data_IF_803081115591
#
_entry.id   IF_803081115591
#
_cell.length_a   1.000
_cell.length_b   1.000
_cell.length_c   1.000
_cell.angle_alpha   90.00
_cell.angle_beta   90.00
_cell.angle_gamma   90.00
#
_symmetry.space_group_name_H-M   'P 1'
#
loop_
_entity.id
_entity.type
_entity.pdbx_description
1 polymer ?
#
# COMPACT_ATOMS: atom_id res chain seq x y z
N UNK A 1 2.35 -18.99 -15.75
CA UNK A 1 1.33 -18.78 -14.15
C UNK A 1 2.04 -17.48 -13.88
N UNK A 2 2.24 -16.57 -14.44
CA UNK A 2 3.34 -15.54 -13.54
C UNK A 2 2.23 -14.23 -13.02
N UNK A 3 1.01 -14.15 -13.62
CA UNK A 3 0.16 -12.97 -13.51
C UNK A 3 -0.50 -12.95 -12.16
N UNK A 4 -1.02 -14.17 -11.91
CA UNK A 4 -1.87 -14.39 -10.14
C UNK A 4 -1.60 -14.26 -9.43
N UNK A 5 0.37 -14.07 -9.26
CA UNK A 5 0.67 -14.48 -7.87
C UNK A 5 1.17 -12.22 -7.81
N UNK A 6 1.01 -11.77 -8.93
CA UNK A 6 1.50 -10.65 -9.19
C UNK A 6 0.32 -10.00 -8.74
N UNK A 7 -0.81 -9.87 -9.30
CA UNK A 7 -2.12 -9.48 -8.67
C UNK A 7 -2.57 -10.08 -7.14
N UNK A 8 -2.22 -11.19 -6.89
CA UNK A 8 -1.92 -11.43 -5.34
C UNK A 8 -1.26 -10.15 -4.25
N UNK A 9 0.12 -10.36 -4.91
CA UNK A 9 0.87 -9.58 -3.95
C UNK A 9 0.39 -8.22 -4.03
N UNK A 10 -0.45 -7.41 -5.25
CA UNK A 10 -0.69 -6.56 -5.36
C UNK A 10 -1.60 -5.86 -4.61
N UNK A 11 -2.91 -6.45 -4.65
CA UNK A 11 -3.82 -6.49 -3.36
C UNK A 11 -3.54 -6.50 -1.88
N UNK A 12 -2.14 -7.31 -1.60
CA UNK A 12 -1.83 -7.41 -0.11
C UNK A 12 -1.43 -5.87 0.13
N UNK A 13 -0.57 -5.22 -1.12
CA UNK A 13 0.25 -4.19 -1.12
C UNK A 13 -0.97 -2.80 -0.83
N UNK A 14 -2.48 -2.78 -1.67
CA UNK A 14 -3.26 -2.01 -1.83
C UNK A 14 -3.74 -1.79 -0.26
N UNK A 15 -3.79 -3.16 0.50
CA UNK A 15 -4.82 -3.53 2.18
C UNK A 15 -3.15 -2.86 2.53
N UNK A 16 -2.43 -2.85 2.98
CA UNK A 16 -1.17 -2.65 3.89
C UNK A 16 -1.89 -1.15 3.73
N UNK A 17 -1.33 -0.63 2.79
CA UNK A 17 -1.41 1.11 2.45
C UNK A 17 -2.49 1.51 3.17
N UNK A 18 -3.56 0.92 2.66
CA UNK A 18 -4.82 1.60 3.15
C UNK A 18 -5.16 1.44 4.45
N UNK A 19 -4.91 0.54 5.29
CA UNK A 19 -4.34 0.14 7.00
C UNK A 19 -3.84 1.40 7.02
N UNK A 20 -2.30 1.77 6.69
CA UNK A 20 -0.96 2.45 7.34
C UNK A 20 -1.51 3.68 7.46
N UNK A 21 -1.86 4.40 5.73
CA UNK A 21 -1.74 5.45 5.27
C UNK A 21 -3.24 5.59 4.99
N UNK A 22 -4.13 5.40 5.32
CA UNK A 22 -5.41 5.47 5.15
C UNK A 22 -5.83 6.33 6.17
N UNK A 23 -5.56 6.92 6.88
CA UNK A 23 -6.12 8.12 7.42
C UNK A 23 -5.28 9.34 7.44
N UNK A 24 -4.17 9.23 6.31
CA UNK A 24 -3.62 10.37 5.26
C UNK A 24 -4.60 10.72 4.36
N UNK A 25 -5.46 9.80 4.07
CA UNK A 25 -6.27 9.63 2.63
C UNK A 25 -7.91 9.57 3.45
N UNK A 26 -8.39 10.83 3.89
CA UNK A 26 -10.03 10.79 4.12
C UNK A 26 -11.08 10.34 3.09
N UNK A 27 -10.51 10.05 2.20
CA UNK A 27 -11.90 9.76 1.19
C UNK A 27 -11.02 7.96 0.86
N UNK A 28 -12.30 7.20 1.42
CA UNK A 28 -12.32 5.55 0.73
C UNK A 28 -12.35 5.64 -0.68
N UNK A 29 -13.27 6.91 -1.37
CA UNK A 29 -13.00 6.64 -2.31
C UNK A 29 -12.16 6.97 -3.51
N UNK A 30 -10.81 7.38 -2.85
CA UNK A 30 -9.65 7.49 -3.73
C UNK A 30 -8.62 5.98 -3.52
N UNK A 31 -8.75 5.23 -2.70
CA UNK A 31 -8.83 3.59 -2.94
C UNK A 31 -9.92 2.98 -3.73
N UNK A 32 -11.28 3.48 -3.78
CA UNK A 32 -12.11 2.96 -4.69
C UNK A 32 -11.90 3.01 -6.23
N UNK A 33 -11.62 4.42 -5.97
CA UNK A 33 -11.55 4.34 -7.75
C UNK A 33 -10.19 4.41 -8.33
N UNK A 34 -9.97 3.71 -7.61
CA UNK A 34 -8.49 2.74 -8.24
C UNK A 34 -7.49 3.44 -8.19
N UNK A 35 -7.43 4.88 -8.08
CA UNK A 35 -6.54 5.74 -8.24
C UNK A 35 -5.21 5.62 -7.45
N UNK A 36 -4.68 4.24 -7.34
CA UNK A 36 -3.35 3.56 -6.34
C UNK A 36 -1.90 4.61 -6.91
N UNK A 37 -1.57 4.90 -8.29
CA UNK A 37 -0.86 5.80 -8.91
C UNK A 37 -0.60 6.88 -7.71
N UNK A 38 -1.78 7.65 -7.57
CA UNK A 38 -2.06 9.15 -7.13
C UNK A 38 -1.56 8.71 -5.52
N UNK A 39 -2.02 7.80 -4.88
CA UNK A 39 -1.84 7.39 -3.43
C UNK A 39 -0.53 7.57 -3.15
N UNK A 40 0.13 6.71 -4.27
CA UNK A 40 1.61 6.39 -3.82
C UNK A 40 2.32 7.44 -4.41
N UNK A 41 2.10 8.52 -5.02
CA UNK A 41 2.44 9.56 -5.40
C UNK A 41 2.83 10.76 -4.26
N UNK A 42 1.19 10.52 -3.36
CA UNK A 42 0.80 11.36 -2.37
C UNK A 42 1.48 11.02 -1.26
N UNK A 43 1.73 9.99 -0.27
CA UNK A 43 2.34 8.93 0.29
C UNK A 43 4.28 9.71 -0.38
N UNK A 44 4.87 9.42 -1.17
CA UNK A 44 6.02 9.97 -1.57
C UNK A 44 5.97 11.39 -0.77
N UNK A 45 5.41 12.16 -1.70
CA UNK A 45 5.61 13.61 -0.97
C UNK A 45 5.16 13.59 0.23
N UNK A 46 4.33 13.29 0.95
CA UNK A 46 3.78 13.45 2.53
C UNK A 46 5.00 12.87 2.99
N UNK A 47 5.71 11.43 3.21
CA UNK A 47 6.41 10.87 4.28
C UNK A 47 7.78 11.21 3.36
N UNK A 48 8.15 11.67 2.50
CA UNK A 48 9.58 11.75 1.84
C UNK A 48 9.97 10.37 1.52
N UNK A 49 9.48 9.35 1.37
CA UNK A 49 9.48 8.00 1.21
C UNK A 49 9.55 7.33 -0.04
N UNK A 50 11.02 6.52 -0.50
CA UNK A 50 10.65 5.73 -1.85
C UNK A 50 9.89 5.20 -1.92
N UNK A 51 9.29 3.77 -3.35
CA UNK A 51 8.46 3.55 -3.42
C UNK A 51 9.23 1.81 -2.60
N UNK A 52 10.84 1.95 -2.94
CA UNK A 52 11.30 0.79 -1.88
C UNK A 52 11.27 0.78 -0.58
N UNK A 53 10.98 2.22 0.16
CA UNK A 53 10.84 2.26 1.72
C UNK A 53 9.49 1.31 2.16
N UNK A 54 8.41 1.75 0.76
CA UNK A 54 7.35 1.42 1.34
C UNK A 54 6.90 0.27 0.77
N UNK A 55 7.61 -0.75 -0.46
CA UNK A 55 7.77 -2.27 -0.36
C UNK A 55 8.16 -2.67 1.10
N UNK A 56 9.39 -2.24 1.49
CA UNK A 56 10.11 -3.11 2.44
C UNK A 56 9.11 -2.48 3.98
N UNK A 57 7.99 -1.49 3.83
CA UNK A 57 7.68 -1.28 5.08
C UNK A 57 6.10 -2.54 5.35
N UNK A 58 6.10 -2.10 3.89
CA UNK A 58 4.45 -3.22 3.28
C UNK A 58 5.02 -4.93 3.91
N UNK A 59 6.61 -4.90 3.54
CA UNK A 59 7.24 -6.11 4.36
C UNK A 59 7.13 -6.48 5.85
N UNK A 60 7.40 -5.36 6.38
CA UNK A 60 8.03 -5.52 7.29
C UNK A 60 6.50 -5.81 8.42
N UNK A 61 5.24 -4.76 7.71
CA UNK A 61 3.94 -4.29 8.67
C UNK A 61 2.98 -5.99 7.94
N UNK A 62 3.59 -6.87 7.46
CA UNK A 62 2.87 -7.68 6.86
C UNK A 62 3.39 -9.22 8.50
N UNK A 63 4.20 -8.83 8.48
CA UNK A 63 5.57 -10.16 9.28
C UNK A 63 4.82 -9.81 10.41
N UNK A 64 4.66 -8.65 10.94
CA UNK A 64 4.16 -7.82 12.33
C UNK A 64 2.46 -8.59 13.03
N UNK A 65 2.18 -8.37 11.85
CA UNK A 65 0.40 -8.72 11.96
C UNK A 65 0.33 -10.63 11.77
N UNK A 66 1.17 -11.33 11.16
CA UNK A 66 1.21 -13.10 11.32
C UNK A 66 1.83 -13.49 12.36
N UNK A 67 2.25 -12.54 13.43
CA UNK A 67 3.21 -13.17 14.08
C UNK A 67 2.34 -12.46 15.79
N UNK A 68 0.51 -12.39 15.57
CA UNK A 68 -0.08 -11.80 16.84
C UNK A 68 -1.12 -12.36 16.68
#
# INVERSE_FOLDING_TARGET
MENLELEGKWNRVKGAVKQKYGEWFDDDKVFAEGKWDEIVGKIQEKSGRTKEDLEKEISEWKEDNEVR
#
